data_IF_406948586602
#
_entry.id   IF_406948586602
#
_cell.length_a   1.000
_cell.length_b   1.000
_cell.length_c   1.000
_cell.angle_alpha   90.00
_cell.angle_beta   90.00
_cell.angle_gamma   90.00
#
_symmetry.space_group_name_H-M   'P 1'
#
loop_
_entity.id
_entity.type
_entity.pdbx_description
1 polymer ?
#
# COMPACT_ATOMS: atom_id res chain seq x y z
N UNK A 1 76.01 -21.60 -16.81
CA UNK A 1 74.64 -20.45 -17.77
C UNK A 1 73.75 -19.51 -16.41
N UNK A 2 74.40 -18.28 -16.20
CA UNK A 2 74.32 -17.35 -15.41
C UNK A 2 72.54 -16.91 -15.56
N UNK A 3 71.77 -17.06 -14.67
CA UNK A 3 70.65 -16.35 -14.46
C UNK A 3 70.94 -14.75 -14.27
N UNK A 4 70.67 -13.98 -15.78
CA UNK A 4 70.85 -12.40 -15.51
C UNK A 4 69.87 -11.68 -14.16
N UNK A 5 69.99 -11.33 -13.44
CA UNK A 5 69.50 -10.92 -12.38
C UNK A 5 68.22 -9.46 -13.05
N UNK A 6 68.82 -9.03 -14.32
CA UNK A 6 68.33 -8.07 -15.35
C UNK A 6 66.77 -8.94 -15.55
N UNK A 7 67.12 -9.89 -15.82
CA UNK A 7 66.11 -10.78 -16.81
C UNK A 7 65.05 -10.89 -15.49
N UNK A 8 65.34 -11.39 -14.55
CA UNK A 8 64.80 -11.49 -13.69
C UNK A 8 63.70 -10.50 -12.49
N UNK A 9 64.79 -9.44 -12.65
CA UNK A 9 63.65 -7.90 -12.34
C UNK A 9 62.70 -7.77 -13.23
N UNK A 10 62.62 -8.08 -14.55
CA UNK A 10 62.16 -7.30 -15.30
C UNK A 10 60.79 -8.30 -15.46
N UNK A 11 60.70 -9.76 -15.43
CA UNK A 11 59.51 -10.37 -15.26
C UNK A 11 59.15 -9.76 -13.85
N UNK A 12 59.55 -9.94 -13.02
CA UNK A 12 59.17 -9.26 -11.62
C UNK A 12 58.33 -8.10 -11.96
N UNK A 13 58.78 -7.10 -12.46
CA UNK A 13 57.98 -6.15 -12.57
C UNK A 13 56.78 -6.17 -13.59
N UNK A 14 57.03 -7.24 -14.72
CA UNK A 14 55.53 -7.40 -15.80
C UNK A 14 54.55 -8.25 -14.81
N UNK A 15 54.68 -9.25 -13.83
CA UNK A 15 53.74 -9.89 -13.47
C UNK A 15 52.73 -8.74 -12.07
N UNK A 16 53.47 -7.92 -11.70
CA UNK A 16 53.20 -7.09 -10.41
C UNK A 16 52.59 -5.92 -10.99
N UNK A 17 52.55 -5.63 -12.73
CA UNK A 17 51.70 -4.62 -13.29
C UNK A 17 50.41 -5.20 -13.88
N UNK A 18 50.38 -6.85 -13.86
CA UNK A 18 49.26 -7.55 -14.50
C UNK A 18 48.05 -8.00 -13.24
N UNK A 19 48.44 -7.83 -12.25
CA UNK A 19 47.59 -8.40 -11.42
C UNK A 19 46.91 -7.79 -10.03
N UNK A 20 47.24 -5.81 -10.00
CA UNK A 20 47.33 -5.57 -8.76
C UNK A 20 46.09 -3.71 -9.72
N UNK A 21 45.03 -4.17 -10.32
CA UNK A 21 44.03 -3.20 -10.19
C UNK A 21 42.84 -3.37 -9.09
N UNK A 22 42.76 -3.05 -7.99
CA UNK A 22 41.62 -2.82 -6.97
C UNK A 22 40.57 -2.80 -7.97
N UNK A 23 39.59 -3.45 -7.72
CA UNK A 23 38.06 -3.42 -8.47
C UNK A 23 37.51 -1.83 -7.77
N UNK A 24 38.13 -1.36 -6.75
CA UNK A 24 37.88 0.05 -6.51
C UNK A 24 38.47 1.35 -7.07
N UNK A 25 39.21 0.96 -7.82
CA UNK A 25 40.32 2.41 -8.45
C UNK A 25 39.97 2.57 -10.15
N UNK A 26 38.61 1.71 -10.81
CA UNK A 26 38.09 2.08 -11.75
C UNK A 26 37.93 3.19 -12.06
N UNK A 27 38.30 4.12 -12.85
CA UNK A 27 37.89 5.59 -13.36
C UNK A 27 36.13 5.89 -13.42
N UNK A 28 35.55 7.05 -12.79
CA UNK A 28 34.07 6.75 -12.61
C UNK A 28 34.08 7.82 -14.19
N UNK A 29 33.03 6.84 -15.11
CA UNK A 29 32.85 7.49 -16.79
C UNK A 29 32.40 9.02 -16.29
N UNK A 30 33.64 9.75 -16.86
CA UNK A 30 32.70 10.89 -17.33
C UNK A 30 31.37 11.19 -17.68
N UNK A 31 30.78 12.46 -17.38
CA UNK A 31 29.24 12.60 -17.56
C UNK A 31 28.59 12.43 -19.38
N UNK A 32 30.07 12.64 -20.20
CA UNK A 32 30.12 12.68 -21.80
C UNK A 32 30.25 11.36 -22.12
N UNK A 33 30.87 10.02 -21.11
CA UNK A 33 30.98 8.81 -21.68
C UNK A 33 29.59 8.29 -21.33
N UNK A 34 29.13 8.87 -19.99
CA UNK A 34 27.80 8.03 -19.50
C UNK A 34 26.70 8.92 -20.46
N UNK A 35 26.85 9.64 -21.01
CA UNK A 35 25.69 10.15 -22.41
C UNK A 35 25.51 9.58 -23.67
N UNK A 36 26.83 9.10 -23.93
CA UNK A 36 27.52 8.43 -25.13
C UNK A 36 26.89 6.60 -25.06
N UNK A 37 27.53 6.54 -23.80
CA UNK A 37 26.69 5.01 -23.42
C UNK A 37 25.24 4.97 -23.32
N UNK A 38 24.49 5.61 -22.39
CA UNK A 38 22.67 6.25 -22.71
C UNK A 38 22.25 5.98 -23.63
N UNK A 39 23.03 6.87 -24.65
CA UNK A 39 21.98 7.02 -26.36
C UNK A 39 22.32 5.92 -26.98
N UNK A 40 23.79 4.94 -27.08
CA UNK A 40 23.69 4.14 -27.47
C UNK A 40 22.42 3.27 -27.23
N UNK A 41 22.73 2.85 -25.92
CA UNK A 41 21.53 1.88 -25.66
C UNK A 41 20.14 1.88 -25.98
N UNK A 42 19.84 3.39 -26.19
CA UNK A 42 18.54 3.77 -26.35
C UNK A 42 18.65 3.31 -27.93
N UNK A 43 19.13 3.76 -28.93
CA UNK A 43 19.47 3.51 -30.45
C UNK A 43 19.10 1.78 -30.56
N UNK A 44 20.37 0.94 -30.03
CA UNK A 44 19.99 -0.39 -29.85
C UNK A 44 18.17 -0.67 -29.67
N UNK A 45 17.83 -0.39 -28.27
CA UNK A 45 16.45 -0.36 -28.17
C UNK A 45 15.69 0.24 -29.29
N UNK A 46 15.68 1.26 -29.90
CA UNK A 46 14.95 1.65 -30.86
C UNK A 46 15.28 0.01 -32.19
N UNK A 47 16.41 0.04 -32.54
CA UNK A 47 16.17 -0.93 -33.35
C UNK A 47 15.66 -2.15 -33.44
N UNK A 48 15.40 -2.20 -31.76
CA UNK A 48 14.93 -3.76 -31.19
C UNK A 48 13.52 -3.59 -31.65
N UNK A 49 12.81 -2.47 -31.81
CA UNK A 49 11.60 -2.03 -31.41
C UNK A 49 10.96 -2.60 -30.12
N UNK A 50 11.79 -2.06 -28.96
CA UNK A 50 11.05 -2.37 -27.51
C UNK A 50 10.63 -0.89 -27.40
N UNK A 51 10.15 0.17 -28.04
CA UNK A 51 9.35 1.65 -28.03
C UNK A 51 7.95 0.72 -29.27
N UNK A 52 8.19 -0.28 -29.93
CA UNK A 52 7.30 -0.02 -31.00
C UNK A 52 5.65 -0.94 -29.84
N UNK A 53 4.63 -0.36 -30.34
CA UNK A 53 3.59 -0.91 -29.67
C UNK A 53 3.22 -0.60 -28.22
N UNK A 54 3.97 0.04 -27.67
CA UNK A 54 3.53 0.79 -25.97
C UNK A 54 2.14 0.66 -25.95
N UNK A 55 2.19 0.20 -24.58
CA UNK A 55 0.67 0.10 -24.23
C UNK A 55 0.37 1.66 -23.93
N UNK A 56 -1.13 2.20 -24.93
CA UNK A 56 -1.17 3.49 -25.03
C UNK A 56 -0.60 4.27 -26.38
N UNK A 57 -0.02 3.13 -27.09
CA UNK A 57 0.53 4.30 -28.12
C UNK A 57 -0.42 4.64 -29.25
N UNK A 58 -0.41 5.64 -29.58
CA UNK A 58 -1.58 6.00 -30.70
C UNK A 58 -2.75 6.21 -30.10
N UNK A 59 -3.62 5.93 -28.96
CA UNK A 59 -4.48 6.15 -28.15
C UNK A 59 -4.85 7.40 -28.05
N UNK A 60 -5.93 8.27 -27.29
CA UNK A 60 -6.20 9.16 -26.77
C UNK A 60 -5.89 9.08 -25.29
N UNK A 61 -5.18 10.07 -24.97
CA UNK A 61 -4.81 9.97 -23.24
C UNK A 61 -6.38 10.11 -22.72
N UNK A 62 -6.48 9.52 -22.23
CA UNK A 62 -8.11 8.85 -21.29
C UNK A 62 -8.18 10.59 -20.42
N UNK A 63 -9.05 10.98 -20.50
CA UNK A 63 -9.33 11.97 -19.50
C UNK A 63 -8.93 13.34 -19.63
N UNK A 64 -8.01 13.52 -21.26
CA UNK A 64 -8.12 14.65 -21.93
C UNK A 64 -9.03 15.44 -22.84
N UNK A 65 -9.77 16.09 -22.54
CA UNK A 65 -10.31 17.10 -23.39
C UNK A 65 -11.60 17.77 -22.83
N UNK A 66 -12.02 17.07 -21.70
CA UNK A 66 -13.94 17.35 -21.58
C UNK A 66 -13.62 18.56 -20.40
N UNK A 67 -12.63 18.30 -19.68
CA UNK A 67 -12.48 19.73 -18.85
C UNK A 67 -11.28 20.22 -18.19
N UNK A 68 -10.75 21.38 -18.54
CA UNK A 68 -9.54 21.82 -18.02
C UNK A 68 -9.71 21.45 -15.98
N UNK A 69 -9.90 20.45 -15.39
CA UNK A 69 -9.47 20.40 -14.07
C UNK A 69 -7.59 20.15 -13.91
N UNK A 70 -7.25 21.48 -13.51
CA UNK A 70 -6.22 21.51 -12.93
C UNK A 70 -5.70 20.47 -11.87
N UNK A 71 -6.47 19.86 -11.46
CA UNK A 71 -6.14 19.16 -10.43
C UNK A 71 -6.20 17.74 -10.79
N UNK A 72 -6.69 17.52 -12.08
CA UNK A 72 -7.08 16.08 -12.70
C UNK A 72 -5.89 15.17 -12.44
N UNK A 73 -4.42 15.36 -12.10
CA UNK A 73 -3.26 14.51 -11.86
C UNK A 73 -3.27 14.18 -10.02
N UNK A 74 -3.80 15.17 -9.23
CA UNK A 74 -3.93 14.79 -8.09
C UNK A 74 -5.24 13.54 -8.02
N UNK A 75 -6.44 13.93 -8.26
CA UNK A 75 -7.52 12.73 -8.60
C UNK A 75 -6.86 11.15 -8.96
N UNK A 76 -6.42 11.37 -9.95
CA UNK A 76 -5.84 10.25 -10.70
C UNK A 76 -4.61 9.70 -9.47
N UNK A 77 -3.56 10.39 -8.77
CA UNK A 77 -2.79 9.66 -7.66
C UNK A 77 -3.55 9.27 -6.57
N UNK A 78 -4.69 10.19 -5.91
CA UNK A 78 -5.29 9.86 -4.93
C UNK A 78 -6.16 8.76 -5.21
N UNK A 79 -6.65 8.14 -6.74
CA UNK A 79 -7.20 6.89 -6.80
C UNK A 79 -6.51 5.99 -7.04
N UNK A 80 -4.94 6.16 -7.61
CA UNK A 80 -4.05 5.06 -7.84
C UNK A 80 -3.72 4.79 -6.48
N UNK A 81 -3.38 5.30 -5.85
CA UNK A 81 -2.23 4.67 -4.44
C UNK A 81 -3.72 4.66 -3.25
N UNK A 82 -5.32 4.71 -3.43
CA UNK A 82 -6.02 4.56 -2.85
C UNK A 82 -5.98 5.30 -1.54
N UNK A 83 -5.61 6.51 -1.86
CA UNK A 83 -5.25 7.70 -0.74
C UNK A 83 -7.23 7.78 0.03
N UNK A 84 -7.20 7.89 1.23
CA UNK A 84 -8.25 7.76 2.25
C UNK A 84 -8.20 8.58 3.03
N UNK A 85 -8.96 9.40 3.81
CA UNK A 85 -8.92 10.80 4.65
C UNK A 85 -8.35 11.71 4.27
N UNK A 86 -8.25 12.29 3.30
CA UNK A 86 -7.39 14.07 3.07
C UNK A 86 -8.06 14.47 2.75
N UNK A 87 -9.30 14.86 3.61
CA UNK A 87 -10.42 15.76 3.48
C UNK A 87 -10.37 16.28 4.48
N UNK A 88 -11.29 17.79 4.99
CA UNK A 88 -11.88 18.40 5.98
C UNK A 88 -12.37 17.52 6.59
N UNK A 89 -12.04 17.35 8.60
CA UNK A 89 -12.46 16.81 9.14
C UNK A 89 -14.06 16.63 9.10
N UNK A 90 -14.91 17.25 8.54
CA UNK A 90 -16.10 17.59 8.33
C UNK A 90 -16.63 16.40 7.27
N UNK A 91 -16.30 16.35 6.23
CA UNK A 91 -16.65 15.11 4.90
C UNK A 91 -15.81 13.60 5.82
N UNK A 92 -14.72 14.06 6.34
CA UNK A 92 -14.78 12.66 7.01
C UNK A 92 -15.26 11.69 8.19
N UNK A 93 -15.75 13.01 9.11
CA UNK A 93 -16.66 12.09 10.05
C UNK A 93 -17.87 12.03 9.45
N UNK A 94 -17.93 12.43 8.08
CA UNK A 94 -19.72 12.19 7.48
C UNK A 94 -19.39 10.75 6.72
N UNK A 95 -18.37 10.70 6.11
CA UNK A 95 -17.77 9.28 5.77
C UNK A 95 -17.39 7.86 6.50
N UNK A 96 -17.36 8.74 7.60
CA UNK A 96 -17.21 7.74 8.53
C UNK A 96 -18.43 7.04 9.70
N UNK A 97 -19.15 8.46 9.71
CA UNK A 97 -20.57 8.40 10.62
C UNK A 97 -21.13 7.06 9.33
N UNK A 98 -21.20 7.33 7.92
CA UNK A 98 -22.06 6.45 6.81
C UNK A 98 -21.72 4.78 7.42
N UNK A 99 -20.16 4.80 7.80
CA UNK A 99 -18.89 3.42 7.45
C UNK A 99 -19.34 3.13 8.97
N UNK A 100 -19.48 3.41 9.52
CA UNK A 100 -20.08 3.26 11.31
C UNK A 100 -20.24 1.75 11.75
N UNK A 101 -21.41 1.57 11.44
CA UNK A 101 -21.97 -0.14 11.48
C UNK A 101 -20.98 -0.82 11.45
N UNK A 102 -20.50 -0.71 9.77
CA UNK A 102 -19.38 -1.84 9.40
C UNK A 102 -18.06 -1.74 10.39
N UNK A 103 -17.64 -0.92 10.59
CA UNK A 103 -16.54 -0.40 11.60
C UNK A 103 -16.74 -1.08 13.09
N UNK A 104 -17.87 -0.66 13.80
CA UNK A 104 -18.26 -1.29 15.27
C UNK A 104 -18.47 -3.08 14.55
N UNK A 105 -19.01 -3.74 13.77
CA UNK A 105 -18.74 -5.47 13.55
C UNK A 105 -17.65 -5.83 13.22
N UNK A 106 -16.60 -4.69 12.80
CA UNK A 106 -15.43 -5.69 12.82
C UNK A 106 -14.80 -5.32 14.42
N UNK A 107 -14.97 -4.79 15.20
CA UNK A 107 -14.75 -5.30 16.70
C UNK A 107 -15.00 -6.06 17.28
N UNK A 108 -14.15 -6.76 18.02
CA UNK A 108 -14.34 -8.04 18.61
C UNK A 108 -14.62 -7.78 20.55
N UNK A 109 -14.37 -6.76 20.77
CA UNK A 109 -14.90 -6.59 22.16
C UNK A 109 -15.59 -5.30 22.39
N UNK A 110 -16.52 -5.21 23.18
CA UNK A 110 -17.37 -4.29 23.56
C UNK A 110 -16.64 -3.05 24.18
N UNK A 111 -15.15 -3.06 24.72
CA UNK A 111 -14.06 -1.83 25.24
C UNK A 111 -14.36 -1.14 23.93
N UNK A 112 -13.93 -1.73 23.07
CA UNK A 112 -13.53 -0.95 21.91
C UNK A 112 -14.53 -0.53 21.12
N UNK A 113 -15.31 -1.43 21.05
CA UNK A 113 -16.67 -0.51 20.74
C UNK A 113 -17.10 1.10 21.47
N UNK A 114 -17.27 0.67 22.96
CA UNK A 114 -17.77 1.70 23.47
C UNK A 114 -16.14 2.99 23.34
N UNK A 115 -15.15 2.44 23.27
CA UNK A 115 -13.81 3.41 22.92
C UNK A 115 -14.03 4.39 22.12
N UNK A 116 -14.03 3.19 20.87
CA UNK A 116 -14.43 3.53 19.70
C UNK A 116 -15.64 5.10 19.13
N UNK A 117 -16.76 4.30 20.09
CA UNK A 117 -18.02 5.53 19.84
C UNK A 117 -17.15 6.83 20.66
N UNK A 118 -16.79 6.73 21.76
CA UNK A 118 -16.55 7.89 22.26
C UNK A 118 -15.61 8.64 21.85
N UNK A 119 -14.30 7.82 21.05
CA UNK A 119 -13.22 8.99 19.99
C UNK A 119 -14.42 9.96 18.82
N UNK A 120 -14.96 8.57 18.37
CA UNK A 120 -15.97 9.50 17.21
C UNK A 120 -17.01 10.53 18.00
N UNK A 121 -17.39 10.44 19.20
CA UNK A 121 -18.17 11.83 19.07
C UNK A 121 -17.20 13.06 19.94
N UNK A 122 -16.17 12.96 20.28
CA UNK A 122 -14.88 13.53 20.81
C UNK A 122 -14.70 14.49 19.65
N UNK A 123 -14.03 13.44 18.23
CA UNK A 123 -13.94 14.41 17.27
C UNK A 123 -14.74 14.75 16.68
N UNK A 124 -16.21 14.69 16.84
CA UNK A 124 -17.19 15.04 15.78
C UNK A 124 -17.84 16.71 16.64
N UNK A 125 -17.16 16.19 18.49
CA UNK A 125 -17.39 17.86 19.12
C UNK A 125 -16.13 18.34 19.01
N UNK A 126 -15.08 17.94 18.86
CA UNK A 126 -13.82 19.00 18.24
C UNK A 126 -14.22 19.74 17.24
N UNK A 127 -14.40 18.98 15.83
CA UNK A 127 -14.76 19.75 14.81
C UNK A 127 -15.48 20.59 14.58
N UNK A 128 -16.62 20.65 15.43
CA UNK A 128 -17.83 21.70 15.76
C UNK A 128 -17.14 22.82 16.57
N UNK A 129 -16.37 22.45 17.21
CA UNK A 129 -15.89 23.73 18.39
C UNK A 129 -14.40 24.47 17.28
N UNK A 130 -13.82 23.84 16.74
CA UNK A 130 -12.55 24.55 15.94
C UNK A 130 -12.54 25.75 15.07
N UNK A 131 -13.73 26.19 14.74
CA UNK A 131 -14.27 27.72 14.04
C UNK A 131 -13.06 27.88 12.94
N UNK A 132 -12.57 26.98 12.38
CA UNK A 132 -11.95 27.51 11.36
C UNK A 132 -12.60 27.86 10.04
N UNK A 133 -13.64 28.33 10.15
CA UNK A 133 -13.89 28.15 8.75
C UNK A 133 -14.17 26.85 8.11
N UNK A 134 -15.00 26.83 7.33
CA UNK A 134 -15.29 25.69 6.69
C UNK A 134 -16.94 25.29 6.48
N UNK A 135 -17.47 24.17 5.28
CA UNK A 135 -18.50 23.72 5.68
C UNK A 135 -18.90 23.32 7.05
N UNK A 136 -20.10 23.55 7.93
CA UNK A 136 -20.93 23.44 8.96
C UNK A 136 -20.50 21.28 9.51
N UNK A 137 -19.92 21.05 10.72
CA UNK A 137 -19.98 19.69 10.83
C UNK A 137 -21.56 19.96 11.03
N UNK A 138 -22.28 18.83 10.36
CA UNK A 138 -23.70 18.16 10.29
C UNK A 138 -23.45 17.28 11.12
N UNK A 139 -22.78 16.25 11.13
CA UNK A 139 -22.75 14.98 11.83
C UNK A 139 -23.10 14.92 13.18
N UNK A 140 -23.89 14.06 13.27
CA UNK A 140 -24.42 14.33 14.53
C UNK A 140 -23.53 12.76 15.48
N UNK A 141 -23.63 13.23 17.09
CA UNK A 141 -23.17 12.35 17.84
C UNK A 141 -23.71 10.92 17.94
N UNK A 142 -23.04 9.62 18.40
CA UNK A 142 -23.97 8.37 18.76
C UNK A 142 -24.20 8.28 19.94
N UNK A 143 -25.24 7.59 20.72
CA UNK A 143 -25.35 7.25 22.28
C UNK A 143 -24.48 6.01 22.21
N UNK A 144 -23.86 5.56 23.19
CA UNK A 144 -22.42 4.63 23.50
C UNK A 144 -23.23 3.64 24.14
N UNK A 145 -24.27 3.30 24.69
CA UNK A 145 -25.05 2.16 25.57
C UNK A 145 -26.32 1.63 23.87
N UNK A 146 -27.04 2.64 23.28
CA UNK A 146 -27.69 2.27 22.09
C UNK A 146 -26.73 1.40 20.94
N UNK A 147 -25.08 2.02 21.12
CA UNK A 147 -24.59 1.49 19.76
C UNK A 147 -23.81 -0.06 20.23
N UNK A 148 -23.61 -0.17 21.36
CA UNK A 148 -23.03 -1.17 22.11
C UNK A 148 -24.16 -2.21 22.29
N UNK A 149 -25.66 -2.15 22.48
CA UNK A 149 -26.66 -3.05 22.38
C UNK A 149 -26.76 -3.53 21.17
N UNK A 150 -26.82 -2.57 20.46
CA UNK A 150 -26.94 -3.07 18.79
C UNK A 150 -26.13 -3.75 17.94
N UNK A 151 -24.83 -3.50 18.75
CA UNK A 151 -23.64 -4.37 18.05
C UNK A 151 -23.88 -5.92 18.62
N UNK A 152 -24.43 -6.04 20.02
CA UNK A 152 -24.48 -7.28 20.96
C UNK A 152 -25.62 -7.76 20.32
N UNK A 153 -26.75 -7.52 19.75
CA UNK A 153 -27.98 -8.25 19.01
C UNK A 153 -27.07 -8.06 17.44
N UNK A 154 -26.45 -7.76 17.09
CA UNK A 154 -26.15 -8.21 15.38
C UNK A 154 -25.41 -9.35 15.07
N UNK A 155 -24.72 -9.32 16.62
CA UNK A 155 -23.42 -10.73 17.23
C UNK A 155 -24.38 -11.96 16.79
N UNK A 156 -25.53 -11.95 18.11
CA UNK A 156 -26.19 -12.41 18.60
C UNK A 156 -27.25 -13.02 16.90
N UNK A 157 -27.40 -12.69 16.10
CA UNK A 157 -28.21 -13.09 15.15
C UNK A 157 -27.32 -13.58 14.54
N UNK A 158 -26.03 -13.23 14.53
CA UNK A 158 -25.18 -13.46 13.14
C UNK A 158 -24.53 -15.14 13.91
N UNK A 159 -24.43 -15.74 15.25
CA UNK A 159 -24.58 -17.16 16.02
C UNK A 159 -24.46 -18.24 14.58
N UNK A 160 -24.03 -18.76 14.44
CA UNK A 160 -24.26 -19.66 13.81
C UNK A 160 -25.18 -20.54 14.41
N UNK A 161 -26.54 -21.00 14.32
CA UNK A 161 -27.27 -22.34 14.74
C UNK A 161 -26.86 -22.87 15.52
N UNK A 162 -26.95 -23.58 16.66
CA UNK A 162 -26.34 -24.90 17.64
C UNK A 162 -26.68 -25.91 16.59
N UNK A 163 -25.43 -26.67 16.02
CA UNK A 163 -25.70 -27.88 15.07
C UNK A 163 -26.63 -28.85 15.21
N UNK A 164 -27.78 -29.57 15.11
CA UNK A 164 -28.23 -30.07 15.66
C UNK A 164 -27.38 -31.42 15.93
N UNK A 165 -27.94 -31.62 17.42
CA UNK A 165 -27.21 -32.93 18.43
C UNK A 165 -26.58 -34.18 17.17
N UNK A 166 -25.39 -35.03 17.14
CA UNK A 166 -25.57 -36.02 16.40
C UNK A 166 -26.81 -36.77 17.09
N UNK A 167 -26.84 -37.64 16.08
CA UNK A 167 -28.15 -38.91 16.39
C UNK A 167 -27.36 -39.89 17.43
N UNK A 168 -27.95 -39.79 18.83
CA UNK A 168 -27.55 -40.94 19.56
C UNK A 168 -27.71 -41.97 19.20
N UNK A 169 -26.66 -42.50 18.50
CA UNK A 169 -27.00 -44.69 18.06
C UNK A 169 -27.08 -45.21 19.33
N UNK A 170 -28.13 -46.00 18.73
CA UNK A 170 -28.52 -47.20 20.14
C UNK A 170 -27.17 -47.69 20.23
N UNK A 171 -26.84 -48.11 21.12
CA UNK A 171 -25.49 -49.08 21.67
C UNK A 171 -26.49 -50.50 21.34
N UNK A 172 -25.79 -51.32 20.25
CA UNK A 172 -25.85 -52.76 20.45
C UNK A 172 -26.06 -53.50 21.78
N UNK A 173 -26.57 -53.86 22.42
CA UNK A 173 -26.31 -55.05 23.21
C UNK A 173 -26.29 -56.62 22.40
N UNK A 174 -24.76 -56.43 22.46
CA UNK A 174 -24.66 -57.91 22.15
C UNK A 174 -24.88 -59.27 22.89
N UNK A 175 -25.79 -59.53 22.80
CA UNK A 175 -26.49 -60.83 23.84
C UNK A 175 -25.61 -61.84 23.62
N UNK A 176 -25.07 -62.44 24.49
CA UNK A 176 -24.19 -63.56 25.16
C UNK A 176 -24.54 -65.00 24.14
N UNK A 177 -23.98 -65.81 24.18
CA UNK A 177 -24.30 -67.56 23.91
C UNK A 177 -22.84 -68.21 24.43
#
# INVERSE_FOLDING_TARGET
MEDDPRIAAARYRARQDGDEAEPDDAPVPTERERAAYVETAIQQAMRRGDFDNLPGAGKPIEGLGEHHDPDWWIRRKIRTEQLSGLGPPALMLRTEHAQFAARADALHREEEVREYVEDFNRRVIEARRQLLGGPPVVTPTRDVDAEVAAWHERRASAAPAPAPAPPTRPRRRLFGR
#
